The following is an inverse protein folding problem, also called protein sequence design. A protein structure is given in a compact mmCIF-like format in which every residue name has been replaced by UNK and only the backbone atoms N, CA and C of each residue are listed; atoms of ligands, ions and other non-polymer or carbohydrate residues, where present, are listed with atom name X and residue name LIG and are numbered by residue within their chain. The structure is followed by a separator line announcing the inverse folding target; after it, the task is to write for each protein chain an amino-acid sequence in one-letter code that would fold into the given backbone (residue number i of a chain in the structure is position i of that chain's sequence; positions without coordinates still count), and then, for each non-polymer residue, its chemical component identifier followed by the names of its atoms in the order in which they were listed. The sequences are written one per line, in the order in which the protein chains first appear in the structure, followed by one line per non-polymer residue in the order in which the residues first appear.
data_IF_542273978719
#
_entry.id   IF_542273978719
#
_cell.length_a   1.000
_cell.length_b   1.000
_cell.length_c   1.000
_cell.angle_alpha   90.00
_cell.angle_beta   90.00
_cell.angle_gamma   90.00
#
_symmetry.space_group_name_H-M   'P 1'
#
loop_
_entity.id
_entity.type
_entity.pdbx_description
1 polymer ?
#
# COMPACT_ATOMS: atom_id res chain seq x y z
N UNK A 1 17.01 0.72 43.44
CA UNK A 1 17.67 1.46 42.93
C UNK A 1 17.58 2.81 43.55
N UNK A 2 18.42 3.70 43.91
CA UNK A 2 18.41 4.88 44.80
C UNK A 2 17.94 6.12 44.05
N UNK A 3 17.18 6.55 44.44
CA UNK A 3 16.56 7.84 43.33
C UNK A 3 17.61 9.06 43.37
N UNK A 4 18.37 9.29 42.67
CA UNK A 4 19.31 10.14 42.18
C UNK A 4 19.04 11.46 42.49
N UNK A 5 17.87 11.65 42.29
CA UNK A 5 17.36 13.51 42.19
C UNK A 5 17.23 13.43 44.28
N UNK A 6 16.77 12.68 44.93
CA UNK A 6 16.52 12.57 46.09
C UNK A 6 17.53 12.46 47.28
N UNK A 7 19.17 11.71 45.98
CA UNK A 7 20.51 12.17 47.08
C UNK A 7 21.18 13.57 46.65
N UNK A 8 20.40 13.76 45.15
CA UNK A 8 21.38 15.04 44.99
C UNK A 8 20.33 15.85 46.07
N UNK A 9 19.06 16.27 46.11
CA UNK A 9 18.23 17.14 47.05
C UNK A 9 18.70 17.06 48.25
N UNK A 10 19.01 16.05 48.83
CA UNK A 10 19.43 15.95 50.68
C UNK A 10 20.82 16.16 50.09
N UNK A 11 21.80 16.68 49.17
CA UNK A 11 23.08 17.08 49.27
C UNK A 11 23.30 18.58 49.75
N UNK A 12 22.83 18.79 48.66
CA UNK A 12 22.13 20.76 48.71
C UNK A 12 21.51 21.18 49.81
N UNK A 13 20.44 20.52 50.56
CA UNK A 13 20.38 21.08 51.81
C UNK A 13 20.93 21.02 52.76
N UNK A 14 22.35 20.23 53.14
CA UNK A 14 23.34 20.28 53.53
C UNK A 14 24.25 21.17 53.63
N UNK A 15 24.13 22.12 52.42
CA UNK A 15 24.89 22.86 52.29
C UNK A 15 24.82 24.30 52.38
N UNK A 16 23.58 24.81 52.74
CA UNK A 16 23.13 25.90 52.85
C UNK A 16 23.46 26.45 54.38
N UNK A 17 23.69 27.42 54.98
CA UNK A 17 24.09 28.10 56.31
C UNK A 17 23.06 28.06 57.42
N UNK A 18 23.39 27.56 58.39
CA UNK A 18 22.13 27.10 59.34
C UNK A 18 22.01 28.60 59.96
N UNK A 19 20.76 29.10 59.42
CA UNK A 19 19.87 30.46 60.98
C UNK A 19 19.04 29.44 60.97
N UNK A 20 19.19 30.07 62.68
CA UNK A 20 18.65 29.11 63.99
C UNK A 20 17.51 29.08 63.98
N UNK A 21 16.29 28.35 64.98
CA UNK A 21 15.54 27.66 65.58
C UNK A 21 14.10 27.74 64.68
N UNK A 22 13.62 27.62 63.31
CA UNK A 22 12.98 28.09 62.70
C UNK A 22 12.60 26.30 62.10
N UNK A 23 12.94 25.80 62.47
CA UNK A 23 13.73 24.45 61.12
C UNK A 23 12.76 23.28 61.74
N UNK A 24 11.96 22.95 62.94
CA UNK A 24 11.54 21.92 63.75
C UNK A 24 9.80 22.20 63.25
N UNK A 25 9.42 23.00 63.06
CA UNK A 25 8.37 23.18 62.43
C UNK A 25 8.00 23.00 60.89
N UNK A 26 9.13 23.64 60.24
CA UNK A 26 8.97 23.24 59.05
C UNK A 26 9.50 21.89 58.60
N UNK A 27 10.05 20.90 59.03
CA UNK A 27 10.12 19.78 59.62
C UNK A 27 9.28 19.52 59.47
N UNK A 28 8.31 19.47 60.26
CA UNK A 28 7.28 19.09 60.76
C UNK A 28 5.76 18.83 59.69
N UNK A 29 6.02 20.33 58.97
CA UNK A 29 5.52 20.59 57.80
C UNK A 29 5.78 19.80 56.45
N UNK A 30 6.68 19.81 56.39
CA UNK A 30 7.45 19.14 54.89
C UNK A 30 7.05 17.50 55.25
N UNK A 31 7.29 16.95 56.24
CA UNK A 31 7.00 15.52 57.02
C UNK A 31 4.94 15.08 56.50
N UNK A 32 4.53 16.36 57.11
CA UNK A 32 3.03 15.79 57.05
C UNK A 32 2.88 16.24 55.55
N UNK A 33 3.39 17.24 54.58
CA UNK A 33 2.68 17.13 53.54
C UNK A 33 3.28 16.14 52.45
N UNK A 34 4.22 15.35 52.83
CA UNK A 34 4.59 14.04 52.57
C UNK A 34 3.92 13.16 52.67
N UNK A 35 3.26 12.59 53.94
CA UNK A 35 2.38 11.82 54.59
C UNK A 35 0.81 12.21 53.53
N UNK A 36 0.84 13.10 53.91
CA UNK A 36 -0.12 13.52 52.94
C UNK A 36 -0.46 13.16 51.20
N UNK A 37 0.62 13.82 50.82
CA UNK A 37 1.08 12.80 49.15
C UNK A 37 1.14 11.51 49.08
N UNK A 38 1.78 10.92 50.22
CA UNK A 38 1.85 9.35 50.09
C UNK A 38 0.49 9.10 50.18
N UNK A 39 -0.74 9.19 51.25
CA UNK A 39 -1.52 8.62 51.10
C UNK A 39 -2.64 9.25 49.83
N UNK A 40 -2.42 10.38 49.11
CA UNK A 40 -2.84 10.50 48.24
C UNK A 40 -2.69 9.67 46.80
N UNK A 41 -1.59 9.59 47.09
CA UNK A 41 -0.67 8.50 46.36
C UNK A 41 -1.48 7.03 46.53
N UNK A 42 -2.05 6.57 47.67
CA UNK A 42 -2.45 4.99 48.11
C UNK A 42 -3.51 5.19 47.41
N UNK A 43 -4.36 6.54 47.71
CA UNK A 43 -5.69 6.73 47.67
C UNK A 43 -6.08 6.58 46.12
N UNK A 44 -5.26 7.09 45.21
CA UNK A 44 -5.46 6.97 43.69
C UNK A 44 -5.09 5.73 43.15
N UNK A 45 -4.28 5.13 43.53
CA UNK A 45 -3.24 3.53 43.32
C UNK A 45 -4.74 2.53 43.83
N UNK A 46 -5.65 2.79 44.81
CA UNK A 46 -6.43 1.90 45.52
C UNK A 46 -7.95 2.14 44.00
N UNK A 47 -8.15 3.27 43.86
CA UNK A 47 -9.14 3.75 42.58
C UNK A 47 -8.98 3.21 41.20
N UNK A 48 -7.74 3.00 41.01
CA UNK A 48 -7.10 2.42 39.66
C UNK A 48 -7.32 0.81 39.50
N UNK A 49 -7.32 0.23 40.96
CA UNK A 49 -7.87 -0.70 41.48
C UNK A 49 -8.97 -1.52 41.04
N UNK A 50 -9.74 -0.60 41.78
CA UNK A 50 -11.35 -0.99 41.48
C UNK A 50 -11.77 -0.49 40.55
N UNK A 51 -11.13 0.49 39.75
CA UNK A 51 -11.59 0.77 38.13
C UNK A 51 -11.00 -0.31 37.18
N UNK A 52 -9.89 -1.16 37.65
CA UNK A 52 -9.69 -2.34 36.46
C UNK A 52 -10.41 -3.41 37.11
N UNK A 53 -11.01 -3.57 38.24
CA UNK A 53 -11.68 -5.00 38.36
C UNK A 53 -13.15 -4.52 37.96
N UNK A 54 -13.77 -3.25 38.01
CA UNK A 54 -14.66 -3.00 37.46
C UNK A 54 -15.44 -3.22 36.09
N UNK A 55 -13.92 -2.61 35.62
CA UNK A 55 -13.64 -2.95 33.71
C UNK A 55 -13.89 -4.32 33.43
N UNK A 56 -12.85 -5.02 34.41
CA UNK A 56 -12.73 -6.73 34.38
C UNK A 56 -14.18 -7.02 33.91
N UNK A 57 -15.21 -6.91 35.18
CA UNK A 57 -16.59 -7.19 35.64
C UNK A 57 -17.22 -6.50 34.37
N UNK A 58 -17.33 -5.60 33.56
CA UNK A 58 -18.30 -5.37 32.50
C UNK A 58 -17.70 -5.78 30.90
N UNK A 59 -16.34 -6.07 31.18
CA UNK A 59 -16.16 -7.08 29.82
C UNK A 59 -16.61 -8.39 29.78
N UNK A 60 -16.76 -8.60 31.31
CA UNK A 60 -17.05 -10.48 31.37
C UNK A 60 -19.04 -10.29 30.98
N UNK A 61 -19.06 -9.50 31.41
CA UNK A 61 -20.83 -9.53 31.22
C UNK A 61 -21.06 -9.20 29.13
N UNK A 62 -20.21 -8.35 29.27
CA UNK A 62 -19.99 -8.05 27.61
C UNK A 62 -20.00 -9.51 26.34
N UNK A 63 -19.04 -10.57 27.30
CA UNK A 63 -18.61 -11.58 27.14
C UNK A 63 -20.25 -12.75 26.48
N UNK A 64 -20.68 -12.13 27.54
CA UNK A 64 -22.00 -13.44 27.81
C UNK A 64 -22.96 -12.46 27.13
N UNK A 65 -23.06 -11.51 26.65
CA UNK A 65 -23.88 -10.93 25.58
C UNK A 65 -23.61 -11.10 23.70
N UNK A 66 -24.51 -12.25 23.51
CA UNK A 66 -24.62 -12.23 22.02
C UNK A 66 -25.27 -11.36 21.20
N UNK A 67 -25.54 -10.56 21.85
CA UNK A 67 -26.48 -9.69 20.78
C UNK A 67 -25.83 -8.55 20.06
N UNK A 68 -24.61 -7.82 21.24
CA UNK A 68 -24.02 -6.78 20.62
C UNK A 68 -22.19 -6.86 20.06
N UNK A 69 -22.06 -6.71 18.94
CA UNK A 69 -20.94 -7.23 18.34
C UNK A 69 -19.52 -6.00 19.22
N UNK A 70 -19.90 -5.31 19.20
CA UNK A 70 -19.41 -4.23 20.22
C UNK A 70 -19.65 -3.62 20.98
N UNK A 71 -18.85 -2.67 21.96
CA UNK A 71 -19.07 -2.59 23.62
C UNK A 71 -18.18 -0.68 23.05
N UNK A 72 -18.83 0.15 23.92
CA UNK A 72 -18.45 1.78 23.56
C UNK A 72 -17.80 2.17 25.06
N UNK A 73 -17.08 2.66 25.18
CA UNK A 73 -16.35 3.21 26.61
C UNK A 73 -17.49 4.85 26.96
N UNK A 74 -17.34 5.43 27.80
CA UNK A 74 -17.56 6.82 27.84
C UNK A 74 -15.83 7.22 27.30
N UNK A 75 -15.69 8.16 26.92
CA UNK A 75 -14.62 9.38 26.87
C UNK A 75 -13.57 8.90 28.62
N UNK A 76 -12.63 9.03 28.76
CA UNK A 76 -11.93 8.93 29.82
C UNK A 76 -10.77 9.20 29.27
N UNK A 77 -10.02 10.11 30.71
CA UNK A 77 -8.49 10.16 30.12
C UNK A 77 -7.64 9.13 30.13
N UNK A 78 -6.16 9.50 29.61
CA UNK A 78 -5.04 8.48 28.78
C UNK A 78 -5.33 7.21 29.99
N UNK A 79 -4.78 7.55 31.27
CA UNK A 79 -4.36 6.72 32.09
C UNK A 79 -5.28 5.41 32.50
N UNK A 80 -6.82 6.04 32.22
CA UNK A 80 -8.02 4.76 32.75
C UNK A 80 -8.24 3.78 31.17
N UNK A 81 -7.97 4.68 29.56
CA UNK A 81 -7.80 4.44 29.09
C UNK A 81 -6.84 2.92 28.60
N UNK A 82 -5.54 3.45 29.44
CA UNK A 82 -4.51 2.49 29.30
C UNK A 82 -5.32 1.23 30.27
N UNK A 83 -5.35 1.42 31.15
CA UNK A 83 -6.29 0.58 31.95
C UNK A 83 -7.13 -0.68 31.09
N UNK A 84 -8.16 0.11 30.25
CA UNK A 84 -9.24 -0.57 29.64
C UNK A 84 -8.55 -1.24 28.70
N UNK A 85 -7.02 -0.88 27.66
CA UNK A 85 -6.96 -1.64 26.81
C UNK A 85 -5.99 -2.80 27.80
N UNK A 86 -4.95 -2.66 28.97
CA UNK A 86 -4.49 -3.82 29.40
C UNK A 86 -5.97 -5.16 29.99
N UNK A 87 -6.65 -4.04 30.60
CA UNK A 87 -7.65 -5.51 30.86
C UNK A 87 -8.26 -6.13 29.59
N UNK A 88 -8.65 -5.33 28.43
CA UNK A 88 -8.99 -5.77 27.16
C UNK A 88 -7.98 -7.24 26.78
N UNK A 89 -6.91 -6.82 26.91
CA UNK A 89 -5.32 -7.76 26.36
C UNK A 89 -5.56 -8.61 27.04
N UNK A 90 -6.03 -8.23 28.46
CA UNK A 90 -5.75 -9.92 29.44
C UNK A 90 -6.64 -10.99 28.73
N UNK A 91 -7.65 -10.63 28.54
CA UNK A 91 -9.00 -11.36 27.91
C UNK A 91 -9.21 -11.76 26.31
N UNK A 92 -7.89 -11.25 25.91
CA UNK A 92 -7.64 -11.05 24.19
C UNK A 92 -9.14 -10.68 23.27
N UNK A 93 -9.59 -9.50 23.93
CA UNK A 93 -10.47 -8.77 23.24
C UNK A 93 -10.43 -7.56 22.42
N UNK A 94 -10.07 -7.59 20.99
CA UNK A 94 -9.43 -6.44 20.52
C UNK A 94 -10.12 -5.23 20.75
N UNK A 95 -9.60 -4.41 21.20
CA UNK A 95 -9.52 -3.05 21.77
C UNK A 95 -9.08 -1.62 21.37
N UNK A 96 -10.08 -0.92 20.45
CA UNK A 96 -9.62 0.81 19.74
C UNK A 96 -9.67 1.83 20.49
N UNK A 97 -8.90 2.74 19.94
CA UNK A 97 -9.34 4.00 20.54
C UNK A 97 -9.68 5.05 19.82
N UNK A 98 -10.56 5.97 19.26
CA UNK A 98 -11.55 6.58 18.66
C UNK A 98 -11.89 7.91 19.14
N UNK A 99 -11.58 9.29 18.54
CA UNK A 99 -11.85 10.34 19.02
C UNK A 99 -10.39 11.02 18.95
N UNK A 100 -10.45 12.58 19.36
CA UNK A 100 -9.20 13.31 19.61
C UNK A 100 -9.32 13.27 21.17
N UNK A 101 -7.92 13.71 21.30
CA UNK A 101 -6.87 13.02 22.03
C UNK A 101 -7.72 14.91 23.16
N UNK A 102 -7.48 14.52 24.35
CA UNK A 102 -8.20 15.17 25.79
C UNK A 102 -9.75 16.01 25.44
N UNK A 103 -9.95 15.97 24.51
CA UNK A 103 -11.55 15.94 24.14
C UNK A 103 -12.32 14.77 24.42
N UNK A 104 -12.62 13.92 23.49
CA UNK A 104 -13.94 12.84 23.28
C UNK A 104 -13.13 11.64 22.97
N UNK A 105 -11.99 11.00 23.78
CA UNK A 105 -11.34 10.34 22.92
C UNK A 105 -11.75 8.96 24.02
N UNK A 106 -12.66 8.05 23.31
CA UNK A 106 -13.07 6.98 23.38
C UNK A 106 -12.44 5.74 23.50
N UNK A 107 -12.32 4.58 24.25
CA UNK A 107 -12.45 3.38 23.69
C UNK A 107 -13.61 2.23 23.20
N UNK A 108 -13.53 1.83 22.25
CA UNK A 108 -14.58 0.60 21.58
C UNK A 108 -13.27 -0.46 21.59
N UNK A 109 -14.42 -1.65 22.06
CA UNK A 109 -14.20 -3.06 22.55
C UNK A 109 -14.87 -3.83 21.06
N UNK A 110 -14.64 -4.84 20.31
CA UNK A 110 -15.22 -5.51 19.81
C UNK A 110 -14.91 -7.30 20.44
N UNK A 111 -15.77 -7.52 19.94
CA UNK A 111 -15.52 -9.25 19.90
C UNK A 111 -14.91 -9.29 19.21
N UNK A 112 -13.91 -10.84 19.23
CA UNK A 112 -12.83 -11.60 18.47
C UNK A 112 -13.50 -11.90 17.06
N UNK A 113 -14.87 -12.50 17.05
CA UNK A 113 -15.09 -12.97 15.96
C UNK A 113 -15.48 -11.38 14.86
N UNK A 114 -15.94 -10.63 15.43
CA UNK A 114 -16.49 -9.24 14.81
C UNK A 114 -15.37 -7.93 14.81
N UNK A 115 -14.19 -8.50 14.75
CA UNK A 115 -12.78 -7.69 14.88
C UNK A 115 -12.75 -6.98 13.21
N UNK A 116 -13.07 -5.35 13.37
CA UNK A 116 -12.56 -4.61 12.03
C UNK A 116 -11.22 -5.03 11.30
N UNK A 117 -11.62 -4.57 10.18
CA UNK A 117 -10.36 -4.83 9.51
C UNK A 117 -9.58 -3.49 9.32
N UNK A 118 -8.58 -3.84 8.91
CA UNK A 118 -7.46 -1.90 9.31
C UNK A 118 -8.33 -0.99 8.53
N UNK A 119 -8.73 -1.22 7.05
CA UNK A 119 -9.69 -0.68 6.57
C UNK A 119 -10.61 0.02 7.05
N UNK A 120 -11.13 -0.67 7.57
CA UNK A 120 -12.90 -0.62 8.65
C UNK A 120 -12.97 0.40 9.54
N UNK A 121 -11.33 0.11 10.30
CA UNK A 121 -11.24 0.73 11.47
C UNK A 121 -10.74 2.41 10.82
N UNK A 122 -9.96 2.63 9.78
CA UNK A 122 -10.22 3.54 9.21
C UNK A 122 -10.96 4.73 9.07
N UNK A 123 -11.99 4.27 8.31
CA UNK A 123 -13.38 4.81 7.94
C UNK A 123 -14.22 5.19 9.31
N UNK A 124 -13.84 4.15 10.25
CA UNK A 124 -14.80 4.31 11.46
C UNK A 124 -14.09 5.77 12.61
N UNK A 125 -12.86 5.61 12.12
CA UNK A 125 -11.50 6.84 12.89
C UNK A 125 -12.38 8.06 12.31
N UNK A 126 -12.43 8.27 10.72
CA UNK A 126 -13.33 9.37 9.81
C UNK A 126 -14.41 9.71 9.82
N UNK A 127 -15.11 8.55 10.75
CA UNK A 127 -17.01 8.70 10.99
C UNK A 127 -17.35 8.29 9.80
N UNK A 128 -17.11 7.80 8.95
CA UNK A 128 -17.60 7.06 7.91
C UNK A 128 -18.36 5.63 8.04
N UNK A 129 -19.26 5.59 7.23
CA UNK A 129 -20.05 4.11 7.12
C UNK A 129 -19.41 2.97 6.07
N UNK A 130 -18.37 2.18 6.93
CA UNK A 130 -17.62 0.99 5.87
C UNK A 130 -18.77 0.14 5.35
N UNK A 131 -18.89 0.23 4.02
CA UNK A 131 -19.52 -0.44 3.25
C UNK A 131 -18.81 -1.21 2.27
N UNK A 132 -18.96 -2.82 2.60
CA UNK A 132 -17.54 -3.79 2.01
C UNK A 132 -17.28 -3.47 0.71
N UNK A 133 -18.29 -3.49 0.20
CA UNK A 133 -18.79 -3.42 -1.39
C UNK A 133 -17.36 -2.40 -2.17
N UNK A 134 -17.49 -1.20 -1.46
CA UNK A 134 -16.55 -0.05 -1.47
C UNK A 134 -15.38 -0.37 -1.70
N UNK A 135 -15.24 -0.92 -0.34
CA UNK A 135 -13.81 -0.86 0.19
C UNK A 135 -12.98 -2.08 -1.23
N UNK A 136 -13.75 -3.16 -1.10
CA UNK A 136 -12.73 -3.95 -2.41
C UNK A 136 -12.91 -2.87 -3.59
N UNK A 137 -13.73 -2.27 -4.14
CA UNK A 137 -13.21 -1.62 -5.25
C UNK A 137 -12.26 -0.46 -5.30
N UNK A 138 -12.03 -0.07 -4.11
CA UNK A 138 -11.06 0.62 -3.49
C UNK A 138 -9.80 0.41 -3.41
N UNK A 139 -9.74 -0.84 -2.92
CA UNK A 139 -8.66 -1.85 -3.20
C UNK A 139 -8.33 -2.28 -4.68
N UNK A 140 -9.29 -2.93 -5.47
CA UNK A 140 -8.78 -3.49 -6.95
C UNK A 140 -8.08 -1.71 -7.81
N UNK A 141 -8.75 -0.94 -7.70
CA UNK A 141 -8.44 0.57 -8.13
C UNK A 141 -7.19 0.49 -7.28
N UNK A 142 -6.44 0.71 -6.61
CA UNK A 142 -5.33 0.87 -5.89
C UNK A 142 -4.39 0.10 -6.23
N UNK A 143 -4.59 -1.36 -6.50
CA UNK A 143 -4.09 -2.37 -7.64
C UNK A 143 -3.57 -1.82 -8.87
N UNK A 144 -4.26 -1.48 -9.13
CA UNK A 144 -4.68 -1.28 -10.70
C UNK A 144 -3.62 -0.01 -10.56
N UNK A 145 -3.36 0.74 -9.63
CA UNK A 145 -2.28 2.50 -9.72
C UNK A 145 -1.02 2.02 -9.39
N UNK A 146 -0.89 0.64 -9.03
CA UNK A 146 0.42 0.35 -8.30
C UNK A 146 1.04 -0.47 -9.34
N UNK A 147 -0.31 -1.66 -10.04
CA UNK A 147 0.74 -2.15 -11.37
C UNK A 147 0.69 -1.31 -12.41
N UNK A 148 0.28 -0.02 -12.51
CA UNK A 148 0.63 0.86 -13.91
C UNK A 148 1.42 1.51 -13.57
N UNK A 149 1.99 1.85 -12.49
CA UNK A 149 2.98 3.02 -11.56
C UNK A 149 4.26 1.76 -11.89
N UNK A 150 3.98 0.51 -11.51
CA UNK A 150 5.70 -0.26 -11.88
C UNK A 150 5.49 -0.80 -13.27
N UNK A 151 4.40 -0.83 -14.23
CA UNK A 151 4.64 -0.51 -15.77
C UNK A 151 5.36 0.29 -16.59
N UNK A 152 4.81 1.35 -15.68
CA UNK A 152 5.69 2.64 -16.20
C UNK A 152 7.39 2.84 -15.70
N UNK A 153 7.09 2.40 -14.67
CA UNK A 153 9.32 2.49 -14.05
C UNK A 153 9.48 1.43 -14.84
N UNK A 154 8.93 0.30 -14.95
CA UNK A 154 9.73 -0.57 -16.22
C UNK A 154 9.66 -0.35 -17.68
N UNK A 155 8.94 0.67 -18.20
CA UNK A 155 9.00 1.19 -19.53
C UNK A 155 10.39 1.98 -19.43
N UNK A 156 9.96 2.85 -18.43
CA UNK A 156 10.91 3.77 -17.80
C UNK A 156 12.66 3.69 -18.09
N UNK A 157 13.05 1.88 -16.84
CA UNK A 157 13.87 1.68 -16.99
C UNK A 157 14.36 0.93 -18.31
N UNK A 158 13.59 0.15 -18.71
CA UNK A 158 13.80 0.00 -20.48
C UNK A 158 14.23 0.34 -21.31
N UNK A 159 13.81 1.83 -21.21
CA UNK A 159 14.36 3.14 -22.13
C UNK A 159 15.71 3.54 -21.68
N UNK A 160 15.84 3.41 -20.68
CA UNK A 160 17.58 4.30 -20.13
C UNK A 160 17.93 3.03 -20.35
N UNK A 161 17.81 1.84 -20.10
CA UNK A 161 18.68 0.81 -20.77
C UNK A 161 19.02 0.54 -21.92
N UNK A 162 18.16 0.86 -22.90
CA UNK A 162 18.30 1.42 -24.76
C UNK A 162 19.07 2.31 -24.54
N UNK A 163 19.09 3.83 -24.04
CA UNK A 163 19.86 4.69 -24.54
C UNK A 163 21.14 4.14 -23.80
N UNK A 164 21.52 3.98 -22.72
CA UNK A 164 22.54 3.51 -22.82
C UNK A 164 23.74 2.38 -23.51
N UNK A 165 22.93 1.26 -23.85
CA UNK A 165 23.27 0.63 -24.74
C UNK A 165 23.81 1.27 -26.55
N UNK A 166 22.75 1.71 -27.11
CA UNK A 166 22.58 2.78 -28.16
C UNK A 166 24.00 3.99 -28.51
N UNK A 167 23.61 4.66 -27.41
CA UNK A 167 25.47 5.62 -26.62
C UNK A 167 27.12 4.78 -26.75
N UNK A 168 26.59 3.06 -26.67
CA UNK A 168 28.06 2.59 -27.03
C UNK A 168 28.45 2.09 -28.32
N UNK A 169 27.42 1.61 -29.16
CA UNK A 169 27.40 1.22 -30.95
C UNK A 169 27.67 1.99 -31.54
N UNK A 170 27.79 3.48 -31.44
CA UNK A 170 27.72 4.57 -32.64
C UNK A 170 29.60 5.10 -31.85
N UNK A 171 29.97 5.25 -31.33
CA UNK A 171 31.42 5.17 -30.71
C UNK A 171 32.76 4.44 -31.72
N UNK A 172 31.74 3.42 -32.04
CA UNK A 172 33.09 2.18 -32.52
C UNK A 172 32.82 2.17 -33.90
N UNK A 173 31.53 2.40 -34.14
CA UNK A 173 31.60 2.18 -35.69
C UNK A 173 32.15 3.69 -36.60
N UNK A 174 31.90 4.84 -35.47
CA UNK A 174 32.77 6.02 -35.72
C UNK A 174 34.23 6.13 -36.10
N UNK A 175 34.99 5.39 -35.04
CA UNK A 175 36.12 5.12 -34.98
C UNK A 175 36.45 4.43 -36.61
N UNK A 176 36.08 3.48 -36.99
CA UNK A 176 36.34 2.79 -38.19
C UNK A 176 35.98 3.80 -39.39
N UNK A 177 35.15 4.51 -39.46
CA UNK A 177 34.38 5.04 -40.97
C UNK A 177 35.15 6.18 -40.74
N UNK A 178 35.91 6.88 -39.70
CA UNK A 178 37.41 7.67 -39.39
C UNK A 178 38.54 7.55 -40.28
N UNK A 179 38.74 6.16 -39.93
CA UNK A 179 40.28 5.42 -39.96
C UNK A 179 40.11 5.34 -41.48
N UNK A 180 39.26 4.95 -42.00
CA UNK A 180 39.25 5.03 -43.63
C UNK A 180 38.83 5.85 -44.78
N UNK A 181 37.96 7.19 -43.87
CA UNK A 181 37.62 8.05 -44.65
C UNK A 181 38.71 8.90 -44.86
N UNK A 182 39.99 8.59 -44.90
CA UNK A 182 41.57 9.67 -45.30
C UNK A 182 41.94 8.65 -46.40
N UNK A 183 41.30 7.71 -46.73
CA UNK A 183 42.25 6.51 -47.71
C UNK A 183 40.61 6.79 -48.74
N UNK A 184 39.82 7.12 -48.78
CA UNK A 184 38.50 6.81 -49.84
C UNK A 184 38.29 7.75 -49.97
N UNK A 185 38.35 9.30 -49.02
CA UNK A 185 37.77 10.49 -49.27
C UNK A 185 36.31 10.66 -48.89
N UNK A 186 36.17 11.53 -48.17
CA UNK A 186 34.88 11.85 -47.82
C UNK A 186 33.62 11.93 -49.43
N UNK A 187 34.35 12.60 -50.29
CA UNK A 187 33.02 12.76 -51.72
C UNK A 187 33.11 11.52 -52.46
N UNK A 188 34.27 10.93 -52.69
CA UNK A 188 34.44 9.07 -53.46
C UNK A 188 33.48 8.39 -52.58
N UNK A 189 33.54 8.15 -51.64
CA UNK A 189 32.34 7.47 -50.42
C UNK A 189 30.70 7.71 -50.80
N UNK A 190 30.57 9.34 -51.20
CA UNK A 190 29.43 9.90 -50.81
C UNK A 190 28.76 9.60 -52.69
N UNK A 191 29.40 9.91 -53.48
CA UNK A 191 29.50 9.04 -55.15
C UNK A 191 28.77 7.82 -54.96
N UNK A 192 29.94 6.84 -54.69
CA UNK A 192 29.87 6.13 -54.57
C UNK A 192 28.59 4.71 -53.79
N UNK A 193 28.02 5.94 -52.56
CA UNK A 193 26.86 5.70 -52.30
C UNK A 193 26.02 5.96 -52.57
N UNK A 194 25.28 7.22 -53.72
CA UNK A 194 24.44 7.58 -54.95
C UNK A 194 24.04 6.44 -55.46
N UNK A 195 25.47 6.09 -56.00
CA UNK A 195 25.57 4.85 -57.84
C UNK A 195 25.19 3.26 -56.64
N UNK A 196 25.62 3.49 -55.21
CA UNK A 196 25.11 1.60 -55.41
C UNK A 196 24.16 1.88 -54.30
N UNK A 197 23.44 2.97 -54.27
CA UNK A 197 21.29 3.22 -53.75
C UNK A 197 21.55 2.11 -54.94
N UNK A 198 20.40 1.00 -54.61
CA UNK A 198 19.59 0.26 -55.75
C UNK A 198 18.77 0.88 -55.85
N UNK A 199 18.03 1.13 -57.49
CA UNK A 199 16.86 1.98 -57.25
C UNK A 199 15.57 1.47 -56.20
N UNK A 200 15.42 2.68 -55.67
CA UNK A 200 14.00 1.84 -54.75
C UNK A 200 13.13 1.27 -55.33
N UNK A 201 12.52 1.85 -56.57
CA UNK A 201 11.94 1.29 -57.97
C UNK A 201 11.98 -0.06 -58.19
N UNK A 202 13.43 -0.81 -57.73
CA UNK A 202 13.14 -2.19 -58.09
C UNK A 202 11.97 -3.12 -57.46
N UNK A 203 11.35 -3.41 -57.51
CA UNK A 203 10.68 -4.38 -57.06
C UNK A 203 9.19 -3.37 -56.34
N UNK A 204 9.35 -2.64 -56.05
CA UNK A 204 8.11 -1.22 -55.09
C UNK A 204 7.46 -0.81 -56.24
N UNK A 205 6.42 -1.19 -56.51
CA UNK A 205 5.22 -0.24 -57.50
C UNK A 205 4.54 0.16 -56.22
N UNK A 206 4.52 1.62 -56.33
CA UNK A 206 3.96 2.40 -55.33
C UNK A 206 2.32 2.11 -55.91
N UNK A 207 1.40 2.10 -54.64
CA UNK A 207 0.06 1.82 -54.48
C UNK A 207 -0.36 2.66 -55.59
N UNK A 208 -0.60 3.84 -56.10
CA UNK A 208 -0.76 4.42 -57.09
C UNK A 208 -0.80 4.26 -58.53
N UNK A 209 0.38 3.19 -58.60
CA UNK A 209 0.78 2.77 -59.98
C UNK A 209 -0.13 1.36 -60.13
N UNK A 210 -0.63 0.76 -59.05
CA UNK A 210 -0.61 -0.62 -59.29
C UNK A 210 -2.44 -0.77 -59.27
N UNK A 211 -3.10 -1.70 -60.32
CA UNK A 211 -4.54 -1.95 -61.18
C UNK A 211 -5.34 -1.76 -59.56
N UNK A 212 -4.96 -2.06 -58.67
CA UNK A 212 -5.76 -2.55 -57.94
C UNK A 212 -6.15 -1.49 -56.60
N UNK A 213 -6.33 -0.69 -56.67
CA UNK A 213 -6.44 0.61 -55.54
C UNK A 213 -7.15 0.49 -54.26
N UNK A 214 -7.97 -0.82 -54.10
CA UNK A 214 -9.10 -1.19 -53.29
C UNK A 214 -7.99 -1.18 -51.68
N UNK A 215 -8.56 -1.09 -51.00
CA UNK A 215 -8.06 -0.94 -49.08
C UNK A 215 -8.21 -2.92 -49.17
N UNK A 216 -7.19 -3.04 -48.33
CA UNK A 216 -6.74 -4.39 -47.23
C UNK A 216 -8.63 -4.98 -46.81
N UNK A 217 -9.04 -3.84 -46.42
CA UNK A 217 -10.67 -4.18 -45.49
C UNK A 217 -11.39 -4.15 -46.55
N UNK A 218 -11.67 -3.64 -47.78
CA UNK A 218 -12.57 -3.71 -48.84
C UNK A 218 -12.45 -4.87 -49.59
N UNK A 219 -11.25 -5.66 -49.82
CA UNK A 219 -10.82 -6.72 -50.35
C UNK A 219 -11.19 -7.78 -49.68
N UNK A 220 -10.75 -7.62 -48.57
CA UNK A 220 -11.49 -8.98 -47.42
C UNK A 220 -12.92 -9.02 -47.91
N UNK A 221 -13.59 -8.03 -47.02
CA UNK A 221 -15.21 -7.62 -47.46
C UNK A 221 -15.87 -8.36 -48.66
N UNK A 222 -14.95 -8.31 -49.85
CA UNK A 222 -15.45 -8.63 -51.82
C UNK A 222 -15.01 -9.91 -51.57
N UNK A 223 -13.96 -10.39 -50.22
CA UNK A 223 -13.82 -11.74 -50.32
C UNK A 223 -14.88 -13.37 -49.43
N UNK A 224 -15.53 -11.95 -48.54
CA UNK A 224 -16.29 -12.76 -47.49
C UNK A 224 -17.32 -12.64 -48.55
N UNK A 225 -17.96 -11.60 -48.75
CA UNK A 225 -19.25 -11.08 -49.68
C UNK A 225 -19.19 -12.28 -51.03
N UNK A 226 -18.33 -12.50 -52.00
CA UNK A 226 -17.92 -13.62 -53.00
C UNK A 226 -18.22 -15.01 -52.12
N UNK A 227 -17.65 -15.30 -51.30
CA UNK A 227 -17.98 -16.72 -50.36
C UNK A 227 -19.49 -16.85 -50.07
N UNK A 228 -19.91 -15.74 -49.86
CA UNK A 228 -21.33 -16.20 -49.56
C UNK A 228 -22.02 -16.23 -50.65
N UNK A 229 -22.08 -15.47 -51.42
CA UNK A 229 -22.65 -15.97 -52.91
C UNK A 229 -22.30 -17.23 -53.53
N UNK A 230 -21.03 -17.37 -53.65
CA UNK A 230 -20.82 -19.14 -53.64
C UNK A 230 -21.34 -20.14 -53.32
N UNK A 231 -21.68 -20.03 -52.18
CA UNK A 231 -22.42 -21.07 -50.85
C UNK A 231 -23.53 -20.88 -51.48
N UNK A 232 -24.09 -19.50 -51.66
CA UNK A 232 -26.00 -19.45 -52.08
C UNK A 232 -26.07 -19.76 -53.37
N UNK A 233 -24.93 -19.90 -54.37
CA UNK A 233 -25.08 -20.48 -56.04
C UNK A 233 -25.55 -21.73 -56.01
N UNK A 234 -24.02 -22.43 -55.22
CA UNK A 234 -23.90 -24.02 -55.41
C UNK A 234 -24.15 -25.03 -54.33
N UNK A 235 -25.41 -24.20 -53.29
CA UNK A 235 -26.37 -25.08 -52.95
C UNK A 235 -25.53 -26.34 -51.87
N UNK A 236 -23.87 -26.03 -51.75
CA UNK A 236 -23.56 -27.56 -51.23
C UNK A 236 -23.44 -26.49 -49.68
N UNK A 237 -24.29 -27.00 -49.01
CA UNK A 237 -24.05 -26.55 -47.12
C UNK A 237 -23.13 -27.74 -47.26
N UNK A 238 -21.73 -27.74 -47.08
CA UNK A 238 -20.75 -28.52 -45.91
C UNK A 238 -21.44 -27.83 -44.70
N UNK A 239 -22.17 -29.44 -44.23
CA UNK A 239 -22.41 -29.26 -42.92
C UNK A 239 -21.13 -31.10 -42.34
N UNK A 240 -20.31 -30.57 -41.90
CA UNK A 240 -19.75 -31.56 -41.21
C UNK A 240 -18.04 -31.20 -40.98
N UNK A 241 -18.11 -30.47 -39.76
CA UNK A 241 -17.23 -30.98 -38.49
C UNK A 241 -17.63 -31.54 -37.11
N UNK A 242 -18.06 -32.29 -37.38
CA UNK A 242 -17.99 -33.19 -36.06
C UNK A 242 -16.77 -33.78 -35.22
N UNK A 243 -17.09 -33.02 -33.78
CA UNK A 243 -16.24 -33.59 -32.88
C UNK A 243 -15.75 -34.94 -32.66
N UNK A 244 -14.59 -34.95 -32.48
CA UNK A 244 -13.77 -36.35 -31.84
C UNK A 244 -12.60 -36.16 -31.73
N UNK A 245 -11.91 -36.02 -30.86
CA UNK A 245 -10.74 -36.91 -30.05
C UNK A 245 -10.37 -36.52 -29.37
N UNK A 246 -10.47 -37.37 -27.75
CA UNK A 246 -9.84 -37.57 -26.58
C UNK A 246 -9.12 -38.20 -26.67
N UNK A 247 -7.46 -38.47 -26.56
CA UNK A 247 -6.80 -39.50 -27.09
C UNK A 247 -6.79 -40.46 -25.72
N UNK A 248 -7.17 -41.56 -26.08
CA UNK A 248 -7.16 -42.49 -25.17
C UNK A 248 -5.27 -43.17 -24.91
N UNK A 249 -4.72 -42.87 -23.63
CA UNK A 249 -3.37 -43.78 -23.75
C UNK A 249 -3.11 -44.67 -22.80
N UNK A 250 -2.84 -45.88 -23.37
CA UNK A 250 -2.74 -47.17 -22.66
C UNK A 250 -2.20 -47.95 -23.73
N UNK A 251 -1.27 -48.90 -23.04
CA UNK A 251 -0.61 -50.09 -23.57
C UNK A 251 1.17 -49.86 -24.32
N UNK A 252 2.48 -50.35 -24.12
CA UNK A 252 2.30 -51.35 -23.29
C UNK A 252 3.93 -51.41 -22.89
#
# INVERSE_FOLDING_TARGET
MADLLGSIMSSMEKAQPKQGPTDEKQRHLVKKQREAAKKAEEDHKLHLKRFKEKTSGVLDEFLKDVKNPSFKFKPVPKLYRAIIHDVAEAKNIPAYSFGEDEIDRHVVVFKPEHTPCEEQLACLRRGEVWDPLKAEQERALREQIEKDREHEDWIREMRDRKRSSEGGQDQATDKYKTKYEKFIGREAGLEAARIAQPNKQFGFVPSENKRDARTIEQVLADSRAKRKRLEEVTGIRNTAVVDRSEPSTEKS
#
